data_IF_417017266400
#
_entry.id   IF_417017266400
#
_cell.length_a   1.000
_cell.length_b   1.000
_cell.length_c   1.000
_cell.angle_alpha   90.00
_cell.angle_beta   90.00
_cell.angle_gamma   90.00
#
_symmetry.space_group_name_H-M   'P 1'
#
loop_
_entity.id
_entity.type
_entity.pdbx_description
1 polymer ?
#
# COMPACT_ATOMS: atom_id res chain seq x y z
N UNK A 1 1.42 25.13 -6.61
CA UNK A 1 1.64 24.83 -5.61
C UNK A 1 0.97 23.69 -5.19
N UNK A 2 2.24 22.53 -5.22
CA UNK A 2 1.81 21.12 -4.96
C UNK A 2 1.67 20.80 -3.39
N UNK A 3 0.57 20.68 -2.94
CA UNK A 3 0.62 20.43 -0.97
C UNK A 3 1.79 19.34 -0.49
N UNK A 4 1.81 19.83 0.86
CA UNK A 4 3.03 18.65 1.08
C UNK A 4 1.65 17.46 2.05
N UNK A 5 2.63 15.98 2.03
CA UNK A 5 1.71 14.72 1.79
C UNK A 5 1.37 14.81 2.80
N UNK A 6 1.74 15.27 4.06
CA UNK A 6 1.13 15.33 5.33
C UNK A 6 -0.13 15.53 5.45
N UNK A 7 -0.40 16.35 4.61
CA UNK A 7 -2.23 16.95 5.16
C UNK A 7 -2.62 16.29 4.15
N UNK A 8 -2.89 15.15 3.64
CA UNK A 8 -3.45 14.10 3.24
C UNK A 8 -4.29 13.21 4.74
N UNK A 9 -5.88 13.20 4.40
CA UNK A 9 -6.02 12.65 5.90
C UNK A 9 -5.46 11.47 5.92
N UNK A 10 -5.01 10.91 6.98
CA UNK A 10 -4.39 9.19 7.61
C UNK A 10 -2.92 9.12 6.89
N UNK A 11 -2.39 10.56 6.41
CA UNK A 11 -0.75 10.59 6.37
C UNK A 11 -0.10 11.79 7.39
N UNK A 12 -0.57 11.29 8.73
CA UNK A 12 0.39 11.78 9.79
C UNK A 12 1.91 11.61 9.64
N UNK A 13 2.43 12.23 10.32
CA UNK A 13 3.91 12.53 10.32
C UNK A 13 5.06 11.95 9.84
N UNK A 14 4.65 10.16 11.14
CA UNK A 14 5.32 9.49 10.41
C UNK A 14 4.94 8.19 9.49
N UNK A 15 3.88 8.65 8.43
CA UNK A 15 3.61 8.24 6.94
C UNK A 15 4.26 9.44 6.04
N UNK A 16 4.27 10.53 6.70
CA UNK A 16 4.96 11.21 5.48
C UNK A 16 6.16 11.48 5.49
N UNK A 17 7.34 11.00 6.79
CA UNK A 17 8.81 9.99 6.78
C UNK A 17 8.23 8.83 6.04
N UNK A 18 7.84 8.00 6.15
CA UNK A 18 8.16 6.62 5.25
C UNK A 18 8.02 7.08 4.03
N UNK A 19 7.06 7.81 3.07
CA UNK A 19 6.68 8.42 1.82
C UNK A 19 7.64 8.96 1.38
N UNK A 20 8.55 9.92 2.06
CA UNK A 20 10.12 10.53 1.99
C UNK A 20 10.82 9.58 1.69
N UNK A 21 10.85 8.54 2.30
CA UNK A 21 12.33 7.69 1.74
C UNK A 21 11.92 7.59 0.44
N UNK A 22 10.83 7.36 0.46
CA UNK A 22 10.09 6.61 -1.45
C UNK A 22 10.01 7.70 -2.48
N UNK A 23 10.89 8.79 -1.91
CA UNK A 23 10.95 9.75 -2.74
C UNK A 23 9.49 10.88 -3.03
N UNK A 24 8.78 10.44 -2.54
CA UNK A 24 7.07 11.36 -2.40
C UNK A 24 7.42 12.58 -1.32
N UNK A 25 6.96 13.53 -1.58
CA UNK A 25 6.89 14.63 -1.07
C UNK A 25 5.75 15.39 -1.01
N UNK A 26 5.00 15.59 -2.13
CA UNK A 26 3.83 16.07 -2.30
C UNK A 26 2.26 15.49 -2.81
N UNK A 27 1.74 16.29 -2.76
CA UNK A 27 0.38 15.16 -3.61
C UNK A 27 0.24 15.41 -4.89
N UNK A 28 1.20 15.49 -4.95
CA UNK A 28 1.70 15.53 -6.88
C UNK A 28 2.28 14.63 -6.77
N UNK A 29 3.62 14.48 -6.17
CA UNK A 29 4.22 13.16 -6.25
C UNK A 29 3.50 11.94 -5.96
N UNK A 30 2.27 11.55 -5.25
CA UNK A 30 1.70 10.44 -4.69
C UNK A 30 0.69 10.33 -5.93
N UNK A 31 0.39 11.06 -6.86
CA UNK A 31 -0.76 10.54 -7.36
C UNK A 31 0.35 9.98 -8.89
N UNK A 32 1.04 10.78 -8.87
CA UNK A 32 2.11 10.49 -9.93
C UNK A 32 2.66 8.97 -9.53
N UNK A 33 2.98 8.41 -8.58
CA UNK A 33 3.55 6.89 -8.22
C UNK A 33 2.52 5.85 -8.19
N UNK A 34 2.81 5.86 -9.50
CA UNK A 34 1.95 4.31 -10.27
C UNK A 34 2.39 2.74 -9.54
N UNK A 35 1.94 1.87 -8.76
CA UNK A 35 2.11 0.73 -8.43
C UNK A 35 2.75 0.12 -9.51
N UNK A 36 4.14 -0.72 -8.80
CA UNK A 36 4.61 -1.61 -9.93
C UNK A 36 4.24 -2.10 -10.41
N UNK A 37 3.13 -3.49 -10.24
CA UNK A 37 2.28 -3.73 -10.55
C UNK A 37 0.85 -3.92 -9.85
N UNK A 38 -0.43 -4.09 -10.64
CA UNK A 38 -2.15 -4.14 -10.21
C UNK A 38 -2.18 -5.52 -9.88
N UNK A 39 -2.20 -5.78 -8.63
CA UNK A 39 -2.92 -7.04 -8.07
C UNK A 39 -4.37 -6.85 -7.92
N UNK A 40 -5.18 -7.70 -8.90
CA UNK A 40 -6.54 -7.69 -8.95
C UNK A 40 -7.19 -8.57 -8.75
N UNK A 41 -8.14 -8.96 -7.01
CA UNK A 41 -8.93 -9.69 -6.62
C UNK A 41 -9.49 -10.58 -7.74
N UNK A 42 -9.54 -11.52 -7.58
CA UNK A 42 -10.46 -12.70 -8.22
C UNK A 42 -11.68 -12.89 -7.69
N UNK A 43 -12.56 -13.47 -8.40
CA UNK A 43 -13.50 -13.66 -7.39
C UNK A 43 -13.68 -15.29 -7.48
N UNK A 44 -13.65 -15.87 -5.91
CA UNK A 44 -13.44 -16.91 -5.94
C UNK A 44 -14.56 -17.58 -4.94
N UNK A 45 -15.50 -18.83 -5.31
CA UNK A 45 -16.19 -19.65 -4.35
C UNK A 45 -16.15 -19.18 -2.60
N UNK A 46 -16.30 -19.97 -1.66
CA UNK A 46 -16.20 -19.88 -0.40
C UNK A 46 -15.58 -21.05 -0.75
N UNK A 47 -16.38 -22.05 -1.18
CA UNK A 47 -15.63 -23.73 -0.96
C UNK A 47 -14.29 -23.98 -1.95
N UNK A 48 -14.19 -22.91 -3.11
CA UNK A 48 -12.83 -23.09 -3.73
C UNK A 48 -11.53 -22.10 -2.98
N UNK A 49 -11.77 -21.80 -1.52
CA UNK A 49 -10.67 -20.95 -0.83
C UNK A 49 -9.63 -22.33 -0.17
N UNK A 50 -8.35 -22.08 -1.09
CA UNK A 50 -7.57 -22.70 -0.21
C UNK A 50 -7.68 -22.65 1.40
N UNK A 51 -7.32 -23.90 1.55
CA UNK A 51 -7.58 -24.66 2.96
C UNK A 51 -6.41 -23.24 3.69
N UNK A 52 -6.61 -22.63 5.02
CA UNK A 52 -5.94 -21.91 5.50
C UNK A 52 -4.27 -23.16 5.96
N UNK A 53 -3.77 -23.05 5.00
CA UNK A 53 -2.02 -23.56 5.63
C UNK A 53 -1.93 -23.26 6.76
N UNK A 54 -2.19 -23.67 7.70
CA UNK A 54 -1.21 -23.60 9.08
C UNK A 54 0.03 -24.16 8.83
N UNK A 55 1.02 -23.63 7.39
CA UNK A 55 2.18 -23.95 7.11
C UNK A 55 3.42 -22.71 8.24
N UNK A 56 3.31 -22.51 9.47
CA UNK A 56 4.11 -23.01 10.21
C UNK A 56 4.60 -23.84 10.77
N UNK A 57 5.51 -24.88 9.92
CA UNK A 57 6.40 -25.34 10.47
C UNK A 57 7.51 -24.69 11.08
N UNK A 58 7.98 -24.82 12.16
CA UNK A 58 9.06 -25.59 12.83
C UNK A 58 10.24 -25.57 11.84
N UNK A 59 11.31 -25.04 12.46
CA UNK A 59 11.98 -24.78 12.08
C UNK A 59 13.23 -23.84 12.73
#
# INVERSE_FOLDING_TARGET
MSKAVQYVKGVGPVRARLLARLGIFTCQDLVQHYPRDYSRRQLVQISQLPELSAQAGDG
#
